data_IF_825435709018
#
_entry.id   IF_825435709018
#
_cell.length_a   1.000
_cell.length_b   1.000
_cell.length_c   1.000
_cell.angle_alpha   90.00
_cell.angle_beta   90.00
_cell.angle_gamma   90.00
#
_symmetry.space_group_name_H-M   'P 1'
#
loop_
_entity.id
_entity.type
_entity.pdbx_description
1 polymer ?
#
# COMPACT_ATOMS: atom_id res chain seq x y z
N UNK A 1 18.66 2.90 19.08
CA UNK A 1 19.86 3.10 17.65
C UNK A 1 20.96 3.84 18.55
N UNK A 2 22.00 3.00 19.01
CA UNK A 2 23.02 3.21 19.96
C UNK A 2 24.35 3.63 18.58
N UNK A 3 24.65 4.86 19.30
CA UNK A 3 25.52 6.06 18.67
C UNK A 3 26.76 5.87 18.45
N UNK A 4 27.47 4.68 18.00
CA UNK A 4 29.00 4.59 17.88
C UNK A 4 29.54 4.90 16.62
N UNK A 5 30.41 6.17 17.27
CA UNK A 5 31.45 7.11 16.37
C UNK A 5 32.15 5.85 16.38
N UNK A 6 32.75 6.14 15.45
CA UNK A 6 34.43 5.80 14.60
C UNK A 6 33.99 4.89 13.80
N UNK A 7 35.66 4.34 13.24
CA UNK A 7 35.72 3.37 12.90
C UNK A 7 35.43 2.14 13.38
N UNK A 8 34.61 1.11 12.61
CA UNK A 8 34.53 -0.60 13.10
C UNK A 8 35.64 -1.09 13.23
N UNK A 9 35.89 -1.21 14.55
CA UNK A 9 37.27 -2.11 15.17
C UNK A 9 38.12 -3.44 14.21
N UNK A 10 36.93 -4.16 13.60
CA UNK A 10 37.50 -5.09 12.99
C UNK A 10 37.41 -5.16 11.47
N UNK A 11 36.47 -4.36 10.45
CA UNK A 11 36.68 -3.89 9.37
C UNK A 11 37.47 -2.82 8.81
N UNK A 12 37.65 -1.80 10.07
CA UNK A 12 38.12 -0.56 9.13
C UNK A 12 37.10 0.31 8.51
N UNK A 13 35.67 -0.01 8.51
CA UNK A 13 34.81 0.77 7.50
C UNK A 13 34.39 1.56 8.60
N UNK A 14 33.52 2.55 8.19
CA UNK A 14 32.36 3.36 9.10
C UNK A 14 31.17 2.60 9.33
N UNK A 15 30.68 3.12 10.63
CA UNK A 15 29.39 2.39 10.68
C UNK A 15 28.36 2.75 9.77
N UNK A 16 27.27 2.10 9.80
CA UNK A 16 26.15 2.00 8.18
C UNK A 16 25.58 3.68 9.21
N UNK A 17 25.26 3.99 10.79
CA UNK A 17 24.59 4.86 11.39
C UNK A 17 25.84 6.17 10.75
N UNK A 18 26.99 5.88 10.69
CA UNK A 18 27.83 7.17 10.46
C UNK A 18 27.92 7.62 8.97
N UNK A 19 28.07 6.58 8.31
CA UNK A 19 28.09 6.66 7.16
C UNK A 19 26.66 7.38 6.05
N UNK A 20 25.04 7.03 6.90
CA UNK A 20 23.76 7.84 7.04
C UNK A 20 24.21 8.92 7.29
N UNK A 21 24.23 9.69 8.76
CA UNK A 21 24.68 10.98 9.11
C UNK A 21 25.53 11.81 8.26
N UNK A 22 26.89 11.36 7.85
CA UNK A 22 27.59 12.18 6.76
C UNK A 22 26.70 12.69 5.77
N UNK A 23 26.47 11.70 4.98
CA UNK A 23 25.41 12.07 4.08
C UNK A 23 24.04 13.12 4.09
N UNK A 24 23.56 12.93 5.22
CA UNK A 24 22.59 13.74 5.85
C UNK A 24 23.19 15.22 6.16
N UNK A 25 24.80 15.41 7.07
CA UNK A 25 24.98 16.34 7.03
C UNK A 25 25.77 17.09 5.77
N UNK A 26 25.95 16.35 4.85
CA UNK A 26 25.93 16.73 3.36
C UNK A 26 25.46 17.36 3.02
N UNK A 27 24.18 16.43 2.68
CA UNK A 27 22.75 17.47 1.88
C UNK A 27 22.35 18.14 2.54
N UNK A 28 22.35 18.39 4.07
CA UNK A 28 21.94 19.62 4.71
C UNK A 28 22.84 21.14 4.16
N UNK A 29 24.17 20.69 4.23
CA UNK A 29 25.03 21.70 4.08
C UNK A 29 24.99 22.32 2.33
N UNK A 30 24.62 21.19 1.73
CA UNK A 30 24.05 22.04 0.33
C UNK A 30 23.30 22.65 0.23
N UNK A 31 21.91 22.23 0.59
CA UNK A 31 21.12 23.27 0.78
C UNK A 31 20.75 24.57 1.07
N UNK A 32 21.66 24.23 2.23
CA UNK A 32 22.24 25.97 2.76
C UNK A 32 22.97 26.39 2.09
N UNK A 33 24.00 25.82 1.42
CA UNK A 33 24.90 26.47 0.11
C UNK A 33 24.03 26.86 -1.21
N UNK A 34 23.32 26.12 -1.60
CA UNK A 34 22.34 26.50 -2.71
C UNK A 34 21.48 27.78 -2.40
N UNK A 35 20.75 27.88 -1.14
CA UNK A 35 19.72 28.37 -0.47
C UNK A 35 20.83 29.56 -0.64
N UNK A 36 21.74 30.00 0.20
CA UNK A 36 22.63 31.16 0.11
C UNK A 36 23.20 31.69 -1.13
N UNK A 37 23.33 30.98 -2.17
CA UNK A 37 23.62 30.90 -3.90
C UNK A 37 22.32 31.50 -4.42
N UNK A 38 21.21 30.95 -3.74
CA UNK A 38 20.13 31.99 -4.86
C UNK A 38 19.77 33.28 -3.90
N UNK A 39 20.13 33.41 -2.69
CA UNK A 39 20.02 34.91 -2.17
C UNK A 39 21.04 35.72 -2.69
N UNK A 40 22.05 35.54 -2.55
CA UNK A 40 22.96 36.58 -3.40
C UNK A 40 23.52 36.94 -4.48
N UNK A 41 23.06 35.76 -5.74
CA UNK A 41 23.63 36.22 -6.79
C UNK A 41 23.04 35.52 -7.72
N UNK A 42 21.00 35.05 -7.15
CA UNK A 42 20.26 35.15 -7.93
C UNK A 42 20.30 33.83 -8.61
N UNK A 43 21.38 33.13 -8.85
CA UNK A 43 21.38 31.15 -9.36
C UNK A 43 21.60 30.61 -8.05
N UNK A 44 20.18 29.53 -8.83
CA UNK A 44 19.74 28.39 -7.68
C UNK A 44 18.38 28.36 -7.68
N UNK A 45 18.33 27.70 -6.43
CA UNK A 45 16.34 27.98 -6.49
C UNK A 45 16.77 27.63 -5.10
N UNK A 46 15.16 28.63 -4.66
CA UNK A 46 14.79 29.34 -3.58
C UNK A 46 14.47 27.71 -2.80
N UNK A 47 14.71 28.30 -1.22
CA UNK A 47 13.95 26.95 -0.50
C UNK A 47 12.87 26.77 -0.57
N UNK A 48 11.75 27.47 -0.76
CA UNK A 48 10.31 27.32 -1.27
C UNK A 48 10.31 27.01 -2.67
N UNK A 49 11.28 27.29 -3.73
CA UNK A 49 11.11 26.51 -5.05
C UNK A 49 11.58 24.91 -5.17
N UNK A 50 12.54 25.06 -4.03
CA UNK A 50 13.30 23.40 -3.89
C UNK A 50 11.64 22.54 -3.07
N UNK A 51 11.15 23.43 -2.11
CA UNK A 51 10.03 22.72 -1.23
C UNK A 51 8.59 22.53 -2.47
N UNK A 52 8.72 23.37 -3.47
CA UNK A 52 7.16 23.02 -4.44
C UNK A 52 7.42 22.50 -5.44
N UNK A 53 9.38 22.21 -6.15
CA UNK A 53 9.67 21.45 -7.00
C UNK A 53 9.83 20.16 -6.59
N UNK A 54 10.02 19.85 -5.74
CA UNK A 54 10.33 18.29 -4.86
C UNK A 54 8.44 18.23 -4.15
N UNK A 55 7.61 17.54 -4.95
CA UNK A 55 7.11 17.03 -3.84
C UNK A 55 7.17 16.03 -2.59
N UNK A 56 7.88 16.88 -1.79
CA UNK A 56 8.66 16.38 -0.50
C UNK A 56 7.71 15.53 0.10
N UNK A 57 6.66 15.88 0.42
CA UNK A 57 5.73 14.91 1.29
C UNK A 57 5.32 13.70 0.67
N UNK A 58 4.89 13.82 -0.40
CA UNK A 58 4.70 12.31 -1.44
C UNK A 58 5.74 11.58 -1.71
N UNK A 59 6.36 11.71 -2.04
CA UNK A 59 8.43 11.21 -1.97
C UNK A 59 8.40 10.57 -0.50
N UNK A 60 8.87 11.24 0.81
CA UNK A 60 8.33 10.99 2.04
C UNK A 60 7.63 9.42 2.18
N UNK A 61 6.38 9.55 1.76
CA UNK A 61 5.00 8.49 1.87
C UNK A 61 5.57 7.64 1.27
N UNK A 62 6.07 7.76 -0.11
CA UNK A 62 6.38 6.55 -0.95
C UNK A 62 7.86 5.64 -0.48
N UNK A 63 8.93 6.49 0.30
CA UNK A 63 10.08 5.98 0.89
C UNK A 63 9.53 5.64 2.14
N UNK A 64 8.15 5.83 2.99
CA UNK A 64 7.91 5.76 3.86
C UNK A 64 7.41 3.48 3.86
N UNK A 65 6.33 4.31 3.24
CA UNK A 65 5.63 2.73 2.48
C UNK A 65 6.82 1.86 2.18
N UNK A 66 7.41 1.92 0.77
CA UNK A 66 8.81 0.99 0.41
C UNK A 66 9.71 0.24 1.49
N UNK A 67 9.64 1.37 2.65
CA UNK A 67 10.69 0.73 3.51
C UNK A 67 10.10 -0.23 4.61
N UNK A 68 8.59 -0.08 5.21
CA UNK A 68 8.08 -0.97 5.63
C UNK A 68 7.45 -2.24 5.05
N UNK A 69 7.69 -2.25 4.03
CA UNK A 69 7.09 -3.34 3.13
C UNK A 69 8.49 -4.29 3.20
N UNK A 70 9.91 -3.59 3.16
CA UNK A 70 10.80 -4.00 2.94
C UNK A 70 11.32 -4.83 3.99
N UNK A 71 11.02 -4.36 5.34
CA UNK A 71 11.12 -4.44 6.90
C UNK A 71 10.27 -5.77 7.08
N UNK A 72 8.88 -5.92 6.47
CA UNK A 72 8.31 -7.04 6.90
C UNK A 72 8.76 -8.05 6.21
N UNK A 73 9.33 -8.29 4.87
CA UNK A 73 10.08 -9.37 3.67
C UNK A 73 10.89 -9.65 4.34
N UNK A 74 11.90 -8.94 4.69
CA UNK A 74 12.91 -8.94 5.23
C UNK A 74 13.19 -9.34 6.80
N UNK A 75 12.51 -8.93 7.66
CA UNK A 75 12.01 -9.84 8.80
C UNK A 75 11.38 -11.14 8.81
N UNK A 76 10.44 -11.33 7.86
CA UNK A 76 10.09 -12.97 7.20
C UNK A 76 11.53 -13.54 7.15
N UNK A 77 12.11 -13.17 6.24
CA UNK A 77 13.17 -14.28 5.56
C UNK A 77 14.12 -14.16 7.07
N UNK A 78 14.59 -13.19 8.03
CA UNK A 78 15.73 -13.77 8.73
C UNK A 78 15.20 -14.56 9.67
N UNK A 79 14.31 -14.05 9.85
CA UNK A 79 13.58 -15.14 11.63
C UNK A 79 12.74 -16.44 10.91
N UNK A 80 12.94 -16.42 9.58
CA UNK A 80 12.18 -17.31 9.13
C UNK A 80 12.77 -19.05 9.74
N UNK A 81 13.66 -19.24 9.99
CA UNK A 81 14.30 -20.63 10.50
C UNK A 81 14.50 -20.40 12.19
N UNK A 82 14.18 -19.14 12.90
CA UNK A 82 14.30 -19.67 14.24
C UNK A 82 14.22 -18.30 15.14
N UNK A 83 13.07 -17.97 15.97
CA UNK A 83 13.37 -16.66 16.30
C UNK A 83 13.78 -16.90 18.45
N UNK A 84 13.50 -15.68 19.08
CA UNK A 84 14.31 -15.75 20.36
C UNK A 84 12.48 -16.34 21.03
N UNK A 85 11.27 -16.45 19.82
CA UNK A 85 9.81 -16.74 20.74
C UNK A 85 10.15 -18.27 20.37
N UNK A 86 10.45 -18.23 19.26
CA UNK A 86 9.83 -19.82 18.44
C UNK A 86 11.75 -20.24 18.19
N UNK A 87 12.65 -21.24 18.83
CA UNK A 87 13.63 -21.19 18.48
C UNK A 87 13.98 -22.34 17.06
N UNK A 88 12.84 -23.40 17.32
CA UNK A 88 12.95 -24.40 16.23
C UNK A 88 11.72 -24.55 14.81
N UNK A 89 11.11 -23.00 15.02
CA UNK A 89 10.52 -22.53 13.49
C UNK A 89 11.53 -23.52 12.19
N UNK A 90 12.09 -23.85 11.87
CA UNK A 90 12.47 -24.64 11.12
C UNK A 90 11.60 -25.78 11.02
N UNK A 91 11.34 -26.42 12.04
CA UNK A 91 10.53 -27.42 12.02
C UNK A 91 9.08 -27.49 11.52
N UNK A 92 8.71 -26.46 12.11
CA UNK A 92 7.09 -26.11 11.99
C UNK A 92 7.13 -25.36 9.71
N UNK A 93 8.22 -25.32 9.34
CA UNK A 93 8.03 -25.40 7.89
C UNK A 93 8.15 -23.63 7.33
N UNK A 94 7.51 -24.08 5.97
CA UNK A 94 7.47 -22.46 5.99
C UNK A 94 5.88 -21.62 5.86
N UNK A 95 4.99 -22.37 5.82
CA UNK A 95 3.99 -22.33 5.92
C UNK A 95 2.96 -23.22 6.76
N UNK A 96 2.82 -22.28 7.49
CA UNK A 96 2.10 -22.71 9.49
C UNK A 96 1.46 -21.57 9.78
N UNK A 97 -0.11 -21.55 10.39
CA UNK A 97 -0.49 -20.50 10.68
C UNK A 97 -0.09 -19.58 12.25
N UNK A 98 0.27 -20.58 12.87
CA UNK A 98 0.87 -20.45 14.59
C UNK A 98 1.38 -21.14 15.36
N UNK A 99 1.96 -21.09 15.76
CA UNK A 99 2.55 -22.30 17.30
C UNK A 99 1.87 -22.23 18.62
N UNK A 100 0.34 -22.31 18.49
CA UNK A 100 -0.57 -22.50 19.79
C UNK A 100 -0.76 -21.17 20.12
N UNK A 101 -1.71 -21.04 21.51
CA UNK A 101 -1.80 -19.50 21.93
C UNK A 101 -1.27 -19.29 23.02
N UNK A 102 -0.36 -20.49 22.90
CA UNK A 102 1.12 -20.44 24.38
C UNK A 102 1.91 -18.99 23.86
N UNK A 103 2.62 -18.57 24.95
CA UNK A 103 3.91 -17.32 25.18
C UNK A 103 3.18 -16.26 24.51
N UNK A 104 1.77 -16.13 24.72
CA UNK A 104 1.11 -14.71 24.55
C UNK A 104 0.60 -14.65 23.71
N UNK A 105 0.66 -15.86 22.36
CA UNK A 105 -0.09 -15.71 21.53
C UNK A 105 1.12 -16.16 20.37
N UNK A 106 0.99 -16.88 18.98
CA UNK A 106 2.22 -17.38 18.12
C UNK A 106 1.84 -16.74 16.59
N UNK A 107 0.60 -16.50 16.48
CA UNK A 107 -0.37 -15.94 15.71
C UNK A 107 0.96 -15.13 14.11
N UNK A 108 0.91 -15.48 13.09
CA UNK A 108 1.00 -14.92 11.97
C UNK A 108 2.72 -14.80 12.14
N UNK A 109 3.94 -16.44 12.74
CA UNK A 109 4.82 -15.77 12.84
C UNK A 109 5.58 -16.56 11.66
N UNK A 110 4.85 -17.08 10.82
CA UNK A 110 5.68 -18.06 9.67
C UNK A 110 6.16 -16.47 8.78
N UNK A 111 7.13 -17.47 7.94
CA UNK A 111 7.61 -16.54 6.59
C UNK A 111 6.65 -15.88 5.48
N UNK A 112 5.40 -17.21 5.73
CA UNK A 112 4.33 -16.68 4.46
C UNK A 112 3.36 -16.14 4.96
N UNK A 113 3.18 -15.92 6.28
CA UNK A 113 2.56 -14.77 6.91
C UNK A 113 3.21 -13.81 6.76
N UNK A 114 4.49 -13.51 7.09
CA UNK A 114 5.02 -11.51 6.55
C UNK A 114 4.88 -11.73 5.26
N UNK A 115 5.37 -12.69 3.96
CA UNK A 115 4.60 -12.52 2.55
C UNK A 115 3.26 -12.14 2.84
N UNK A 116 2.12 -12.70 3.38
CA UNK A 116 0.96 -12.17 3.58
C UNK A 116 0.58 -10.78 4.31
N UNK A 117 1.47 -10.14 5.32
CA UNK A 117 1.24 -8.80 4.87
C UNK A 117 2.13 -8.10 4.46
N UNK A 118 3.28 -9.03 3.82
CA UNK A 118 3.85 -7.53 3.03
C UNK A 118 2.73 -7.26 1.50
N UNK A 119 1.44 -8.31 1.16
CA UNK A 119 1.10 -8.03 -0.05
C UNK A 119 0.35 -6.44 0.34
N UNK A 120 -0.32 -6.52 1.38
CA UNK A 120 -0.81 -5.44 2.03
C UNK A 120 0.11 -4.21 1.93
N UNK A 121 1.16 -4.18 2.69
CA UNK A 121 2.12 -2.90 2.20
C UNK A 121 2.75 -2.53 0.66
N UNK A 122 2.76 -3.67 0.07
CA UNK A 122 2.75 -3.35 -1.44
C UNK A 122 1.77 -3.02 -2.31
N UNK A 123 0.49 -3.14 -1.83
CA UNK A 123 -0.83 -2.65 -1.98
C UNK A 123 -0.70 -1.60 -2.10
N UNK A 124 -0.54 -0.77 -0.65
CA UNK A 124 -0.42 0.71 -0.31
C UNK A 124 0.69 1.59 -0.71
N UNK A 125 1.77 0.67 -1.00
CA UNK A 125 2.69 1.42 -1.74
C UNK A 125 2.65 1.72 -3.01
N UNK A 126 2.34 1.08 -3.79
CA UNK A 126 1.40 0.94 -5.13
C UNK A 126 0.61 1.77 -5.66
N UNK A 127 -0.52 1.81 -4.62
CA UNK A 127 -1.55 2.91 -4.95
C UNK A 127 -1.37 4.04 -4.30
N UNK A 128 -0.71 4.85 -3.55
CA UNK A 128 0.06 5.85 -3.44
C UNK A 128 0.95 6.58 -4.50
N UNK A 129 1.95 5.44 -4.80
CA UNK A 129 2.60 5.94 -6.14
C UNK A 129 1.72 6.07 -7.41
N UNK A 130 1.00 5.26 -7.29
CA UNK A 130 0.03 5.36 -8.50
C UNK A 130 -1.11 6.72 -8.77
N UNK A 131 -1.39 7.11 -7.17
CA UNK A 131 -2.61 7.91 -7.36
C UNK A 131 -1.70 9.48 -7.45
N UNK A 132 -0.29 9.39 -6.55
CA UNK A 132 0.77 10.62 -7.02
C UNK A 132 0.78 10.39 -8.48
N UNK A 133 0.98 10.13 -9.39
CA UNK A 133 1.76 9.97 -10.85
C UNK A 133 0.29 10.29 -11.45
N UNK A 134 -0.87 9.62 -11.04
CA UNK A 134 -2.24 10.60 -11.74
C UNK A 134 -2.86 11.55 -11.81
N UNK A 135 -2.23 12.04 -10.82
CA UNK A 135 -3.00 13.44 -10.13
C UNK A 135 -2.17 14.44 -10.39
N UNK A 136 -0.65 14.29 -9.93
CA UNK A 136 0.85 15.15 -10.59
C UNK A 136 0.54 15.63 -11.93
N UNK A 137 -0.10 13.82 -13.14
CA UNK A 137 0.07 14.51 -14.39
C UNK A 137 -1.33 15.38 -14.82
N UNK A 138 -2.31 14.91 -14.24
CA UNK A 138 -3.16 16.18 -14.39
C UNK A 138 -3.77 17.39 -14.07
N UNK A 139 -3.13 17.72 -12.99
CA UNK A 139 -2.79 19.12 -12.64
C UNK A 139 -1.47 19.41 -13.13
N UNK A 140 -0.74 19.23 -13.36
CA UNK A 140 0.44 20.33 -13.93
C UNK A 140 1.20 19.61 -15.20
N UNK A 141 1.31 18.79 -16.04
CA UNK A 141 1.63 18.32 -17.17
C UNK A 141 0.43 18.19 -18.02
N UNK A 142 -0.53 16.96 -18.08
CA UNK A 142 -2.02 16.99 -19.21
C UNK A 142 -2.82 18.58 -19.20
N UNK A 143 -3.18 18.80 -20.53
CA UNK A 143 -3.76 19.71 -20.76
C UNK A 143 -4.03 20.16 -22.20
N UNK A 144 -5.15 20.92 -22.46
CA UNK A 144 -4.61 21.79 -23.77
C UNK A 144 -4.16 22.40 -24.08
N UNK A 145 -3.40 23.15 -25.44
CA UNK A 145 -2.94 23.71 -25.69
C UNK A 145 -3.69 24.92 -26.76
N UNK A 146 -3.84 26.31 -26.07
CA UNK A 146 -4.22 27.32 -27.27
C UNK A 146 -3.20 27.97 -28.53
N UNK A 147 -4.06 28.78 -29.35
CA UNK A 147 -3.33 28.78 -30.81
C UNK A 147 -2.82 29.92 -30.74
N UNK A 148 -2.40 30.58 -28.93
CA UNK A 148 -1.30 31.41 -28.45
C UNK A 148 -0.80 30.52 -27.42
N UNK A 149 -0.54 29.57 -27.37
CA UNK A 149 0.57 28.85 -26.52
C UNK A 149 0.29 28.66 -25.35
N UNK A 150 -1.07 29.48 -24.79
CA UNK A 150 -1.03 29.28 -23.23
C UNK A 150 -1.63 27.67 -22.97
N UNK A 151 -1.21 26.85 -22.14
CA UNK A 151 -1.51 25.34 -21.91
C UNK A 151 -2.10 25.37 -19.98
N UNK A 152 -3.78 25.06 -20.64
CA UNK A 152 -4.81 24.80 -19.46
C UNK A 152 -4.81 23.11 -19.20
N UNK A 153 -4.02 22.80 -18.03
CA UNK A 153 -4.07 22.31 -17.75
C UNK A 153 -5.87 20.92 -17.15
N UNK A 154 -5.75 20.09 -16.89
CA UNK A 154 -6.89 19.03 -16.90
C UNK A 154 -7.76 19.84 -15.90
N UNK A 155 -6.92 19.29 -14.49
CA UNK A 155 -7.10 20.08 -13.33
C UNK A 155 -6.89 20.90 -12.63
N UNK A 156 -6.14 22.13 -13.44
CA UNK A 156 -5.58 23.18 -13.46
C UNK A 156 -4.90 23.39 -11.90
N UNK A 157 -3.69 22.57 -12.25
CA UNK A 157 -2.51 22.89 -11.15
C UNK A 157 -2.87 23.25 -9.74
N UNK A 158 -4.08 22.34 -9.32
CA UNK A 158 -4.45 22.01 -8.20
C UNK A 158 -3.80 21.23 -7.23
N UNK A 159 -2.64 20.70 -7.61
CA UNK A 159 -1.80 19.89 -6.71
C UNK A 159 -0.67 20.41 -5.62
N UNK A 160 -0.36 21.55 -5.93
CA UNK A 160 0.31 22.12 -5.37
C UNK A 160 -0.24 22.68 -4.09
N UNK A 161 -1.57 23.01 -3.88
CA UNK A 161 -2.24 23.43 -2.77
C UNK A 161 -2.84 22.24 -2.00
N UNK A 162 -3.09 21.39 -2.59
CA UNK A 162 -4.32 20.49 -2.22
C UNK A 162 -3.82 18.83 -1.89
N UNK A 163 -2.43 18.57 -2.38
CA UNK A 163 -1.79 17.37 -2.20
C UNK A 163 -1.10 17.58 -0.59
N UNK A 164 -0.71 18.54 -0.12
CA UNK A 164 0.08 18.93 1.47
C UNK A 164 -1.07 18.58 2.17
N UNK A 165 -2.50 18.17 1.78
CA UNK A 165 -3.62 17.66 2.83
C UNK A 165 -4.52 16.47 2.84
N UNK A 166 -4.10 15.24 3.77
CA UNK A 166 -5.15 14.34 3.12
C UNK A 166 -6.83 14.91 2.77
N UNK A 167 -7.30 15.99 3.24
CA UNK A 167 -8.25 16.09 2.58
C UNK A 167 -8.40 16.49 1.28
N UNK A 168 -7.41 17.39 0.74
CA UNK A 168 -7.15 17.73 -0.56
C UNK A 168 -6.79 15.93 -1.57
N UNK A 169 -6.41 15.06 -1.11
CA UNK A 169 -6.59 14.31 -1.36
C UNK A 169 -7.88 13.26 -1.65
N UNK A 170 -8.79 13.36 -0.58
CA UNK A 170 -10.32 12.88 -0.49
C UNK A 170 -11.20 13.92 -1.47
N UNK A 171 -10.42 15.54 -1.32
CA UNK A 171 -11.95 16.09 -2.87
C UNK A 171 -11.67 16.37 -3.76
N UNK A 172 -10.41 16.42 -3.70
CA UNK A 172 -9.88 17.42 -5.10
C UNK A 172 -9.46 16.21 -6.07
N UNK A 173 -8.93 15.00 -5.54
CA UNK A 173 -8.55 14.16 -6.26
C UNK A 173 -9.61 12.66 -6.08
N UNK A 174 -10.10 12.04 -5.33
CA UNK A 174 -10.80 11.07 -5.03
C UNK A 174 -12.02 11.39 -5.50
N UNK A 175 -12.45 12.23 -4.81
CA UNK A 175 -14.20 12.59 -5.11
C UNK A 175 -14.32 12.85 -6.16
N UNK A 176 -13.54 14.22 -6.45
CA UNK A 176 -14.17 14.86 -8.05
C UNK A 176 -12.87 14.01 -8.83
N UNK A 177 -12.74 13.36 -9.14
CA UNK A 177 -12.18 12.55 -10.57
C UNK A 177 -13.01 11.08 -10.37
N UNK A 178 -14.05 10.63 -9.06
CA UNK A 178 -14.53 9.66 -9.55
C UNK A 178 -15.97 9.90 -10.05
N UNK A 179 -15.95 11.26 -10.25
CA UNK A 179 -17.51 12.00 -10.83
C UNK A 179 -17.61 11.23 -12.18
N UNK A 180 -16.64 11.02 -13.40
CA UNK A 180 -17.01 10.13 -14.74
C UNK A 180 -17.36 8.48 -13.94
N UNK A 181 -16.70 7.66 -13.38
CA UNK A 181 -16.76 6.40 -12.94
C UNK A 181 -18.52 6.54 -12.75
N UNK A 182 -18.94 7.37 -11.49
CA UNK A 182 -20.27 7.11 -11.14
C UNK A 182 -21.24 7.36 -11.37
N UNK A 183 -21.14 8.31 -12.74
CA UNK A 183 -21.82 8.83 -13.55
C UNK A 183 -22.04 8.18 -15.02
N UNK A 184 -21.57 7.40 -15.13
CA UNK A 184 -21.03 6.35 -16.23
C UNK A 184 -22.40 5.61 -16.88
N UNK A 185 -22.97 5.70 -16.09
CA UNK A 185 -24.25 4.49 -16.52
C UNK A 185 -24.92 5.00 -17.92
N UNK A 186 -25.43 4.37 -18.70
CA UNK A 186 -25.96 4.86 -19.53
C UNK A 186 -24.78 5.03 -20.99
N UNK A 187 -23.81 5.10 -20.70
CA UNK A 187 -22.90 5.44 -21.66
C UNK A 187 -22.10 4.61 -22.37
N UNK A 188 -20.98 4.40 -22.91
CA UNK A 188 -19.85 3.09 -23.18
C UNK A 188 -18.63 3.06 -22.05
N UNK A 189 -18.77 4.20 -21.17
CA UNK A 189 -17.81 3.40 -19.90
C UNK A 189 -18.78 3.01 -18.81
N UNK A 190 -20.19 2.61 -18.95
CA UNK A 190 -20.72 1.80 -18.16
C UNK A 190 -20.28 0.62 -17.53
N UNK A 191 -19.76 0.12 -18.63
CA UNK A 191 -18.77 -1.31 -17.76
C UNK A 191 -17.97 -0.78 -16.51
N UNK A 192 -17.11 0.22 -16.33
CA UNK A 192 -16.16 0.58 -15.65
C UNK A 192 -17.05 1.20 -14.38
N UNK A 193 -17.82 1.65 -14.42
CA UNK A 193 -19.43 1.82 -13.43
C UNK A 193 -19.41 0.42 -12.53
N UNK A 194 -19.79 -0.71 -13.18
CA UNK A 194 -20.09 -1.61 -12.79
C UNK A 194 -18.99 -2.61 -11.95
N UNK A 195 -17.80 -2.49 -12.88
CA UNK A 195 -16.52 -2.93 -12.50
C UNK A 195 -16.51 -2.06 -11.02
N UNK A 196 -16.51 -1.08 -10.96
CA UNK A 196 -16.14 -0.06 -9.92
C UNK A 196 -16.85 -0.28 -8.65
N UNK A 197 -18.06 -0.77 -9.00
CA UNK A 197 -19.13 -1.05 -7.23
C UNK A 197 -19.05 -2.65 -7.12
N UNK A 198 -18.78 -4.08 -8.10
CA UNK A 198 -18.20 -5.18 -8.09
C UNK A 198 -16.92 -4.84 -6.89
N UNK A 199 -16.10 -4.35 -7.54
CA UNK A 199 -14.78 -4.59 -7.20
C UNK A 199 -14.51 -3.60 -5.02
N UNK A 200 -15.57 -2.62 -5.31
CA UNK A 200 -15.73 -2.26 -3.61
C UNK A 200 -16.80 -3.87 -2.84
N UNK A 201 -17.70 -4.29 -3.73
CA UNK A 201 -17.97 -5.62 -3.14
C UNK A 201 -16.97 -6.60 -3.11
N UNK A 202 -15.75 -7.33 -4.14
CA UNK A 202 -14.94 -8.05 -3.62
C UNK A 202 -14.19 -7.47 -2.08
N UNK A 203 -13.83 -6.18 -2.53
CA UNK A 203 -12.76 -5.75 -1.30
C UNK A 203 -13.80 -5.87 0.23
N UNK A 204 -14.87 -5.78 0.15
CA UNK A 204 -15.61 -5.27 1.43
C UNK A 204 -16.02 -6.98 1.34
N UNK A 205 -15.94 -7.80 0.99
CA UNK A 205 -15.91 -9.62 1.34
C UNK A 205 -15.10 -9.66 1.61
N UNK A 206 -13.53 -9.21 1.17
CA UNK A 206 -12.59 -10.02 1.71
C UNK A 206 -12.20 -9.69 3.16
N UNK A 207 -12.97 -8.75 3.81
CA UNK A 207 -12.71 -8.21 5.32
C UNK A 207 -13.77 -9.86 6.22
N UNK A 208 -14.46 -10.06 5.64
CA UNK A 208 -14.97 -11.13 6.31
C UNK A 208 -13.88 -12.70 6.67
N UNK A 209 -13.03 -12.59 5.69
CA UNK A 209 -12.31 -13.63 5.59
C UNK A 209 -11.05 -13.11 7.11
N UNK A 210 -10.46 -11.93 6.49
CA UNK A 210 -9.53 -11.53 6.98
C UNK A 210 -9.68 -11.07 9.11
N UNK A 211 -10.95 -10.77 9.43
CA UNK A 211 -11.51 -10.40 10.66
C UNK A 211 -12.09 -11.29 11.36
N UNK A 212 -12.48 -12.95 10.37
CA UNK A 212 -13.10 -13.55 11.40
C UNK A 212 -12.33 -14.87 11.55
N UNK A 213 -12.09 -15.94 12.69
CA UNK A 213 -11.59 -17.04 12.53
C UNK A 213 -12.42 -18.56 12.06
N UNK A 214 -11.61 -19.33 12.07
CA UNK A 214 -11.64 -20.49 11.19
C UNK A 214 -13.45 -20.93 12.42
N UNK A 215 -12.93 -21.10 14.09
CA UNK A 215 -13.54 -22.28 14.17
C UNK A 215 -14.89 -21.43 14.85
N UNK A 216 -15.33 -19.82 14.78
CA UNK A 216 -16.98 -19.18 14.20
C UNK A 216 -17.12 -20.46 13.20
N UNK A 217 -17.15 -20.25 11.89
CA UNK A 217 -17.64 -21.09 10.63
C UNK A 217 -17.71 -22.56 11.06
N UNK A 218 -16.54 -23.07 11.32
CA UNK A 218 -16.61 -24.74 11.90
C UNK A 218 -17.75 -25.10 12.38
N UNK A 219 -18.15 -24.43 13.61
CA UNK A 219 -20.04 -24.34 14.75
C UNK A 219 -20.78 -23.64 13.72
N UNK A 220 -20.67 -22.73 13.08
CA UNK A 220 -21.77 -23.10 11.93
C UNK A 220 -22.22 -23.86 11.26
N UNK A 221 -21.10 -24.33 10.34
CA UNK A 221 -21.37 -25.17 9.35
C UNK A 221 -21.92 -26.68 10.27
N UNK A 222 -21.24 -26.63 11.43
CA UNK A 222 -21.88 -28.11 12.15
C UNK A 222 -23.32 -27.96 12.19
N UNK A 223 -24.04 -26.73 12.81
CA UNK A 223 -24.99 -26.40 12.83
C UNK A 223 -25.88 -26.82 11.15
N UNK A 224 -25.33 -26.52 10.21
CA UNK A 224 -26.03 -26.99 8.94
C UNK A 224 -25.99 -28.06 8.93
N UNK A 225 -24.86 -28.91 8.78
CA UNK A 225 -24.77 -30.22 8.70
C UNK A 225 -26.03 -31.00 9.18
N UNK A 226 -26.02 -30.59 10.62
CA UNK A 226 -27.19 -30.99 11.65
C UNK A 226 -28.41 -31.14 10.58
N UNK A 227 -29.14 -29.98 10.25
CA UNK A 227 -29.80 -29.72 9.21
C UNK A 227 -30.16 -30.60 7.79
N UNK A 228 -29.13 -30.69 7.32
CA UNK A 228 -29.22 -31.35 6.12
C UNK A 228 -29.13 -32.77 6.58
N UNK A 229 -28.83 -33.73 7.29
CA UNK A 229 -29.01 -35.01 8.42
C UNK A 229 -30.15 -35.37 8.97
N UNK A 230 -30.89 -34.07 9.06
CA UNK A 230 -32.52 -34.38 9.37
C UNK A 230 -33.16 -34.97 8.02
N UNK A 231 -32.82 -33.70 7.01
CA UNK A 231 -33.32 -34.31 5.37
C UNK A 231 -33.16 -35.18 4.82
N UNK A 232 -31.70 -36.05 5.02
CA UNK A 232 -31.01 -37.00 4.61
C UNK A 232 -30.52 -36.58 3.07
N UNK A 233 -30.25 -35.14 3.31
CA UNK A 233 -29.40 -34.55 1.94
C UNK A 233 -27.98 -34.40 2.48
N UNK A 234 -27.86 -34.55 3.29
CA UNK A 234 -25.97 -34.55 3.78
C UNK A 234 -24.89 -35.15 2.45
N UNK A 235 -24.02 -34.60 2.64
CA UNK A 235 -22.93 -34.50 1.50
C UNK A 235 -22.10 -35.75 2.19
N UNK A 236 -21.63 -37.05 1.52
CA UNK A 236 -20.88 -37.93 1.61
C UNK A 236 -19.29 -37.36 2.06
N UNK A 237 -18.90 -36.13 1.52
CA UNK A 237 -17.80 -35.42 1.90
C UNK A 237 -17.99 -34.96 2.83
N UNK A 238 -16.93 -34.77 4.33
CA UNK A 238 -17.60 -34.18 5.27
C UNK A 238 -17.06 -32.77 5.05
N UNK A 239 -18.13 -31.45 5.25
CA UNK A 239 -18.17 -30.31 4.82
C UNK A 239 -16.76 -29.76 6.20
N UNK A 240 -15.52 -29.09 5.79
CA UNK A 240 -14.90 -28.07 6.74
C UNK A 240 -14.83 -26.56 6.38
N UNK A 241 -15.06 -26.16 7.18
CA UNK A 241 -14.18 -24.48 7.38
C UNK A 241 -13.25 -24.51 6.46
N UNK A 242 -12.18 -23.54 5.91
CA UNK A 242 -11.41 -23.07 5.40
C UNK A 242 -10.25 -23.49 6.49
N UNK A 243 -9.41 -23.79 6.48
CA UNK A 243 -7.88 -24.06 7.09
C UNK A 243 -7.78 -22.02 7.16
N UNK A 244 -6.78 -22.04 8.34
CA UNK A 244 -6.82 -21.04 8.92
C UNK A 244 -5.55 -19.85 7.78
N UNK A 245 -4.53 -20.94 7.30
CA UNK A 245 -3.86 -20.60 6.36
C UNK A 245 -4.65 -20.16 4.68
N UNK A 246 -5.22 -20.94 4.45
CA UNK A 246 -6.44 -20.96 3.19
C UNK A 246 -7.34 -19.52 3.49
N UNK A 247 -7.85 -19.88 4.82
CA UNK A 247 -8.99 -18.20 5.17
C UNK A 247 -7.77 -16.65 4.92
N UNK A 248 -6.70 -16.61 5.17
CA UNK A 248 -5.80 -15.71 5.21
C UNK A 248 -5.31 -15.60 3.48
N UNK A 249 -5.14 -16.76 2.94
CA UNK A 249 -4.47 -16.46 1.11
C UNK A 249 -5.95 -16.04 0.89
N UNK A 250 -7.33 -16.32 1.11
CA UNK A 250 -8.20 -16.04 0.29
C UNK A 250 -8.87 -14.62 0.65
N UNK A 251 -8.91 -14.33 1.74
CA UNK A 251 -8.68 -12.36 2.47
C UNK A 251 -7.89 -12.04 1.37
N UNK A 252 -6.70 -12.13 1.19
CA UNK A 252 -5.40 -11.21 0.67
C UNK A 252 -6.09 -11.01 -0.73
N UNK A 253 -6.15 -12.42 -1.27
CA UNK A 253 -6.54 -12.32 -2.65
C UNK A 253 -7.81 -11.67 -3.08
N UNK A 254 -8.79 -11.49 -2.30
CA UNK A 254 -10.20 -10.85 -2.68
C UNK A 254 -9.92 -9.27 -2.37
N UNK A 255 -9.10 -8.75 -1.28
CA UNK A 255 -8.58 -7.41 -1.02
C UNK A 255 -7.81 -6.89 -1.89
N UNK A 256 -6.86 -7.32 -2.68
CA UNK A 256 -5.98 -6.97 -3.52
C UNK A 256 -6.92 -7.00 -4.85
N UNK A 257 -7.48 -8.29 -5.28
CA UNK A 257 -8.50 -8.01 -6.33
C UNK A 257 -9.23 -6.74 -6.54
N UNK A 258 -10.28 -6.77 -5.01
CA UNK A 258 -11.12 -5.65 -5.24
C UNK A 258 -10.39 -4.18 -4.76
N UNK A 259 -9.54 -4.14 -4.65
CA UNK A 259 -8.97 -2.35 -4.51
C UNK A 259 -7.90 -2.64 -5.82
N UNK A 260 -7.49 -3.22 -6.11
CA UNK A 260 -6.48 -2.83 -7.57
C UNK A 260 -7.96 -2.89 -8.72
N UNK A 261 -8.89 -3.83 -9.18
CA UNK A 261 -9.48 -3.19 -9.96
C UNK A 261 -10.59 -1.99 -9.80
N UNK A 262 -11.05 -1.97 -8.38
CA UNK A 262 -11.65 -0.30 -8.31
C UNK A 262 -10.53 0.74 -8.83
N UNK A 263 -9.66 0.84 -8.35
CA UNK A 263 -8.49 1.49 -8.85
C UNK A 263 -8.06 1.96 -10.18
N UNK A 264 -8.27 0.54 -10.98
CA UNK A 264 -8.20 0.60 -12.52
C UNK A 264 -9.57 1.02 -13.18
N UNK A 265 -10.59 0.71 -12.57
CA UNK A 265 -11.76 1.28 -12.94
C UNK A 265 -12.28 2.77 -12.48
N UNK A 266 -11.44 3.07 -11.72
CA UNK A 266 -11.74 4.42 -11.28
C UNK A 266 -10.81 5.69 -12.86
N UNK A 267 -9.82 4.97 -12.50
CA UNK A 267 -8.57 5.64 -13.51
C UNK A 267 -8.61 5.38 -15.12
N UNK A 268 -9.75 4.27 -15.33
CA UNK A 268 -9.62 4.16 -16.61
C UNK A 268 -11.14 5.39 -17.65
N UNK A 269 -11.98 4.89 -16.29
CA UNK A 269 -13.51 6.26 -16.66
C UNK A 269 -12.97 7.64 -16.39
N UNK A 270 -12.37 7.87 -15.37
CA UNK A 270 -11.66 8.95 -15.19
C UNK A 270 -10.71 9.60 -16.79
N UNK A 271 -9.80 8.51 -17.01
CA UNK A 271 -8.73 9.34 -18.17
C UNK A 271 -9.10 9.06 -19.35
N UNK A 272 -10.30 8.35 -19.74
CA UNK A 272 -10.99 8.52 -21.26
C UNK A 272 -11.52 9.58 -21.39
N UNK A 273 -12.34 9.61 -20.22
CA UNK A 273 -13.25 11.24 -20.60
C UNK A 273 -12.72 12.64 -20.40
N UNK A 274 -11.61 12.43 -20.17
CA UNK A 274 -11.05 13.85 -20.04
C UNK A 274 -9.65 14.00 -20.82
N UNK A 275 -9.08 12.99 -21.19
CA UNK A 275 -8.00 13.07 -21.85
C UNK A 275 -8.30 12.65 -23.30
#
# INVERSE_FOLDING_TARGET
MTFRGGLDPVTGGLWLTDIAHHHLAIAILFLIAGHMYRTNWGIGHGLKDILEAHDFLVHHIHAFTIHVTVLILLKGVLFARSSRLIPDKANLGFRFPCDGPGRGGTCQVSAWDHVFLGLFWMYNAISVVIFHFSWKMQSDVWGSISDRGIVTHITGGNFAQSSITINGWLRDFLWAQASQVIQSYGSSLSAYGLFFLGAHFVWAFSLMFLFSGRGYWQELIESIVWAHNKLKVAPATQPRALSIVQGRAVGVTHYLLGGIVTTWAFFLARIIAVG
#
